data_IF_045040830672
#
_entry.id   IF_045040830672
#
_cell.length_a   1.000
_cell.length_b   1.000
_cell.length_c   1.000
_cell.angle_alpha   90.00
_cell.angle_beta   90.00
_cell.angle_gamma   90.00
#
_symmetry.space_group_name_H-M   'P 1'
#
loop_
_entity.id
_entity.type
_entity.pdbx_description
1 polymer ?
#
# COMPACT_ATOMS: atom_id res chain seq x y z
N UNK A 1 9.32 -13.86 -18.02
CA UNK A 1 9.28 -14.33 -17.15
C UNK A 1 7.77 -13.65 -16.15
N UNK A 2 6.87 -14.78 -15.38
CA UNK A 2 5.86 -14.29 -14.86
C UNK A 2 6.14 -14.24 -13.16
N UNK A 3 5.73 -12.65 -12.84
CA UNK A 3 5.69 -12.57 -11.36
C UNK A 3 5.12 -13.06 -10.69
N UNK A 4 5.55 -13.66 -9.46
CA UNK A 4 5.41 -14.17 -8.70
C UNK A 4 4.45 -13.62 -7.82
N UNK A 5 3.71 -14.18 -7.00
CA UNK A 5 2.52 -13.61 -5.94
C UNK A 5 2.82 -12.26 -5.09
N UNK A 6 3.92 -12.57 -4.59
CA UNK A 6 4.68 -11.58 -3.38
C UNK A 6 5.24 -10.29 -4.67
N UNK A 7 5.68 -10.84 -5.63
CA UNK A 7 6.22 -9.49 -6.59
C UNK A 7 4.85 -8.44 -7.08
N UNK A 8 3.43 -9.56 -7.65
CA UNK A 8 2.48 -8.66 -8.08
C UNK A 8 1.48 -7.55 -7.10
N UNK A 9 1.90 -8.42 -5.75
CA UNK A 9 1.39 -7.46 -4.10
C UNK A 9 2.24 -6.17 -3.91
N UNK A 10 3.69 -6.62 -4.03
CA UNK A 10 4.50 -5.35 -3.99
C UNK A 10 3.85 -4.11 -5.25
N UNK A 11 4.14 -4.70 -6.55
CA UNK A 11 3.95 -3.42 -7.51
C UNK A 11 2.60 -2.99 -7.42
N UNK A 12 1.04 -3.76 -6.93
CA UNK A 12 0.28 -3.48 -6.65
C UNK A 12 -0.20 -2.31 -5.27
N UNK A 13 1.28 -2.72 -4.45
CA UNK A 13 1.00 -1.72 -3.19
C UNK A 13 1.93 -0.38 -4.01
N UNK A 14 2.83 -0.72 -4.61
CA UNK A 14 3.56 0.59 -5.24
C UNK A 14 2.83 1.63 -5.90
N UNK A 15 1.99 1.23 -6.90
CA UNK A 15 0.77 1.62 -7.54
C UNK A 15 -0.09 2.75 -7.06
N UNK A 16 -0.45 1.59 -5.38
CA UNK A 16 -1.59 2.69 -4.56
C UNK A 16 -0.75 3.78 -4.23
N UNK A 17 0.09 3.67 -3.83
CA UNK A 17 1.70 4.75 -3.02
C UNK A 17 1.48 6.01 -3.76
N UNK A 18 1.77 5.48 -5.11
CA UNK A 18 2.41 6.52 -6.48
C UNK A 18 0.84 7.40 -6.73
N UNK A 19 -0.46 6.66 -7.23
CA UNK A 19 -1.56 7.02 -6.95
C UNK A 19 -2.00 8.52 -5.92
N UNK A 20 -1.37 8.12 -4.86
CA UNK A 20 -1.65 8.58 -3.78
C UNK A 20 -0.69 9.81 -3.44
N UNK A 21 0.04 10.47 -4.41
CA UNK A 21 1.21 11.31 -4.58
C UNK A 21 1.97 10.99 -3.87
N UNK A 22 2.74 9.39 -3.88
CA UNK A 22 4.57 9.24 -3.37
C UNK A 22 4.07 8.56 -1.81
N UNK A 23 5.42 8.20 -1.07
CA UNK A 23 5.23 7.53 0.07
C UNK A 23 5.66 8.67 0.87
N UNK A 24 6.23 9.90 0.98
CA UNK A 24 5.92 11.01 1.77
C UNK A 24 5.05 11.48 1.87
N UNK A 25 4.25 11.84 0.75
CA UNK A 25 2.32 12.52 0.95
C UNK A 25 1.88 11.63 1.35
N UNK A 26 1.86 10.32 1.12
CA UNK A 26 0.77 9.26 1.56
C UNK A 26 1.09 9.50 3.29
N UNK A 27 2.84 8.95 3.64
CA UNK A 27 2.99 8.91 5.01
C UNK A 27 2.27 10.73 5.87
N UNK A 28 2.50 11.44 5.31
CA UNK A 28 1.58 12.86 5.74
C UNK A 28 0.24 12.76 6.31
N UNK A 29 -0.50 12.32 5.18
CA UNK A 29 -1.98 12.35 5.35
C UNK A 29 -2.56 10.98 6.62
N UNK A 30 -1.87 9.58 6.42
CA UNK A 30 -1.80 8.95 7.30
C UNK A 30 -1.05 9.13 8.86
N UNK A 31 -0.56 10.43 9.04
CA UNK A 31 0.20 10.66 10.00
C UNK A 31 1.39 9.46 11.04
N UNK A 32 2.05 8.77 9.67
CA UNK A 32 3.15 8.25 9.61
C UNK A 32 4.15 8.38 9.23
N UNK A 33 5.72 7.82 9.50
CA UNK A 33 6.66 8.21 9.08
C UNK A 33 6.94 7.42 7.41
N UNK A 34 7.42 8.15 7.10
CA UNK A 34 7.83 7.81 5.58
C UNK A 34 7.76 6.46 5.40
N UNK A 35 9.33 5.89 6.17
CA UNK A 35 9.62 4.79 6.43
C UNK A 35 8.40 3.54 6.85
N UNK A 36 7.54 4.02 7.42
CA UNK A 36 6.85 3.07 7.69
C UNK A 36 6.00 2.95 6.48
N UNK A 37 5.29 3.44 5.73
CA UNK A 37 4.96 3.31 4.63
C UNK A 37 5.98 2.58 2.84
N UNK A 38 6.99 2.79 3.27
CA UNK A 38 8.07 2.62 2.52
C UNK A 38 8.16 1.07 2.92
N UNK A 39 8.06 0.67 4.40
CA UNK A 39 7.99 -0.85 4.79
C UNK A 39 6.86 -1.82 4.12
N UNK A 40 5.82 -1.00 3.80
CA UNK A 40 4.95 -1.90 3.09
C UNK A 40 5.00 -2.69 2.34
N UNK A 41 5.84 -2.38 1.16
CA UNK A 41 5.95 -3.31 0.14
C UNK A 41 7.51 -3.60 0.33
N UNK A 42 8.52 -3.42 1.41
CA UNK A 42 9.55 -3.60 1.40
C UNK A 42 9.66 -5.00 2.11
N UNK A 43 8.24 -5.50 3.14
CA UNK A 43 8.67 -6.60 3.34
C UNK A 43 8.53 -7.96 2.90
N UNK A 44 8.90 -9.06 3.85
CA UNK A 44 9.08 -10.37 2.95
C UNK A 44 7.59 -10.77 2.30
N UNK A 45 6.94 -9.90 3.01
CA UNK A 45 5.03 -10.50 2.47
C UNK A 45 4.66 -8.91 2.51
N UNK A 46 4.47 -8.22 1.30
CA UNK A 46 3.99 -7.07 0.94
C UNK A 46 2.66 -6.81 1.71
N UNK A 47 2.32 -5.90 2.45
CA UNK A 47 1.06 -5.75 3.01
C UNK A 47 0.96 -4.56 3.57
N UNK A 48 -0.70 -3.38 3.50
CA UNK A 48 -0.96 -2.29 3.82
C UNK A 48 -1.72 -2.88 5.15
N UNK A 49 -1.03 -2.30 6.09
CA UNK A 49 -2.17 -3.02 7.59
C UNK A 49 -3.77 -2.44 7.60
N UNK A 50 -5.08 -3.19 8.33
CA UNK A 50 -5.68 -3.30 7.43
C UNK A 50 -6.31 -1.54 8.83
N UNK A 51 -5.65 -0.90 9.61
CA UNK A 51 -6.14 -0.12 10.59
C UNK A 51 -6.16 0.85 9.53
N UNK A 52 -5.15 1.54 8.42
CA UNK A 52 -5.45 2.14 7.32
C UNK A 52 -6.79 2.21 6.26
N UNK A 53 -6.90 1.17 5.94
CA UNK A 53 -7.57 1.01 4.75
C UNK A 53 -9.04 1.46 4.84
N UNK A 54 -9.23 2.60 5.73
CA UNK A 54 -10.73 3.89 6.13
C UNK A 54 -10.10 4.49 5.39
N UNK A 55 -9.42 5.13 5.65
CA UNK A 55 -8.47 6.53 5.13
C UNK A 55 -8.17 6.31 3.67
N UNK A 56 -7.84 5.25 3.49
CA UNK A 56 -7.10 4.81 1.84
C UNK A 56 -8.38 4.75 1.08
N UNK A 57 -9.72 4.35 1.63
CA UNK A 57 -11.34 4.04 1.05
C UNK A 57 -11.65 5.44 0.82
N UNK A 58 -11.45 6.21 1.68
CA UNK A 58 -11.84 8.11 1.22
C UNK A 58 -10.89 8.53 0.43
N UNK A 59 -9.71 8.17 0.50
CA UNK A 59 -9.34 8.66 -0.87
C UNK A 59 -9.40 7.94 -2.36
N UNK A 60 -10.22 7.27 -2.54
CA UNK A 60 -10.74 6.62 -3.46
C UNK A 60 -9.49 4.83 -3.91
N UNK A 61 -9.16 4.70 -3.08
CA UNK A 61 -9.19 3.48 -2.85
C UNK A 61 -9.97 2.35 -3.18
N UNK A 62 -10.48 1.35 -3.75
CA UNK A 62 -11.32 0.40 -3.48
C UNK A 62 -11.10 -0.76 -2.85
N UNK A 63 -12.04 -1.31 -2.33
CA UNK A 63 -11.98 -2.47 -0.82
C UNK A 63 -11.09 -3.40 -1.63
N UNK A 64 -11.81 -3.59 -2.64
CA UNK A 64 -11.37 -4.82 -4.01
C UNK A 64 -9.55 -4.91 -3.94
N UNK A 65 -9.32 -3.40 -4.19
CA UNK A 65 -7.82 -3.46 -4.38
C UNK A 65 -7.19 -3.81 -2.54
N UNK A 66 -7.69 -3.05 -1.96
CA UNK A 66 -6.83 -3.65 -0.31
C UNK A 66 -7.18 -5.00 -0.21
N UNK A 67 -8.19 -5.62 -0.26
CA UNK A 67 -8.74 -7.33 0.06
C UNK A 67 -7.41 -8.08 -0.73
N UNK A 68 -7.35 -7.65 -1.92
CA UNK A 68 -5.70 -8.43 -2.99
C UNK A 68 -4.24 -8.29 -2.27
N UNK A 69 -4.38 -7.36 -1.09
CA UNK A 69 -2.73 -7.23 -0.58
C UNK A 69 -3.50 -7.17 0.96
N UNK A 70 -3.74 -8.13 1.29
CA UNK A 70 -4.51 -8.45 3.01
C UNK A 70 -3.50 -8.85 3.20
N UNK A 71 -3.10 -8.48 4.63
CA UNK A 71 -1.92 -9.29 5.48
C UNK A 71 -2.61 -10.99 6.01
#
# INVERSE_FOLDING_TARGET
MALNRTDKRREKICVIIDDLGGPHHLATLLHVSRQAVEDWYRRDVPAIPQKHWPVLMKMGVSLSDLAGIKE
#
